data_IF_281594721587
#
_entry.id   IF_281594721587
#
_cell.length_a   1.000
_cell.length_b   1.000
_cell.length_c   1.000
_cell.angle_alpha   90.00
_cell.angle_beta   90.00
_cell.angle_gamma   90.00
#
_symmetry.space_group_name_H-M   'P 1'
#
loop_
_entity.id
_entity.type
_entity.pdbx_description
1 polymer ?
#
# COMPACT_ATOMS: atom_id res chain seq x y z
N UNK A 1 37.28 -1.64 -4.16
CA UNK A 1 36.04 -1.86 -3.33
C UNK A 1 36.09 -3.21 -3.69
N UNK A 2 35.97 -4.10 -2.48
CA UNK A 2 36.45 -5.39 -2.41
C UNK A 2 35.21 -6.07 -3.15
N UNK A 3 35.00 -7.44 -3.27
CA UNK A 3 34.27 -8.38 -3.74
C UNK A 3 33.05 -8.22 -3.14
N UNK A 4 33.38 -8.72 -1.83
CA UNK A 4 32.20 -8.53 -0.67
C UNK A 4 31.79 -7.64 -0.29
N UNK A 5 32.13 -6.37 -0.74
CA UNK A 5 31.68 -4.90 -0.36
C UNK A 5 30.39 -4.53 -1.68
N UNK A 6 30.76 -5.58 -3.07
CA UNK A 6 30.13 -4.95 -3.77
C UNK A 6 28.65 -5.95 -3.98
N UNK A 7 28.99 -7.13 -3.42
CA UNK A 7 27.74 -8.05 -2.79
C UNK A 7 26.79 -7.71 -2.12
N UNK A 8 27.24 -7.00 -0.84
CA UNK A 8 26.86 -6.76 -0.11
C UNK A 8 25.91 -5.15 -0.67
N UNK A 9 26.35 -4.40 -1.39
CA UNK A 9 26.10 -3.29 -2.07
C UNK A 9 24.38 -3.86 -2.81
N UNK A 10 24.89 -5.04 -3.79
CA UNK A 10 23.46 -5.18 -4.25
C UNK A 10 22.52 -5.93 -3.47
N UNK A 11 22.76 -6.82 -2.86
CA UNK A 11 21.74 -7.35 -1.80
C UNK A 11 20.90 -6.41 -0.90
N UNK A 12 21.95 -5.14 -0.03
CA UNK A 12 20.80 -4.32 0.72
C UNK A 12 20.11 -3.42 -0.10
N UNK A 13 20.42 -2.99 -1.72
CA UNK A 13 19.64 -2.12 -2.29
C UNK A 13 18.31 -2.90 -2.57
N UNK A 14 18.73 -3.96 -2.80
CA UNK A 14 16.78 -5.07 -3.20
C UNK A 14 15.91 -4.79 -2.13
N UNK A 15 16.65 -5.19 -0.67
CA UNK A 15 15.66 -4.99 0.17
C UNK A 15 15.72 -3.91 0.90
N UNK A 16 15.77 -2.89 0.77
CA UNK A 16 15.44 -1.52 1.19
C UNK A 16 14.40 -0.49 0.27
N UNK A 17 14.37 -1.13 -1.36
CA UNK A 17 13.96 -0.95 -1.70
C UNK A 17 12.14 -1.40 -1.70
N UNK A 18 11.35 -2.04 -0.53
CA UNK A 18 10.64 -2.88 -0.16
C UNK A 18 9.27 -1.56 0.66
N UNK A 19 10.34 -0.42 1.39
CA UNK A 19 9.64 0.44 1.68
C UNK A 19 9.42 1.02 0.92
N UNK A 20 8.08 1.38 0.60
CA UNK A 20 7.31 2.59 -0.43
C UNK A 20 7.89 3.90 -0.07
N UNK A 21 8.86 4.69 -1.08
CA UNK A 21 8.53 5.80 -0.94
C UNK A 21 6.67 6.51 -1.34
N UNK A 22 6.02 6.46 0.38
CA UNK A 22 4.50 7.10 0.36
C UNK A 22 5.59 8.54 0.98
N UNK A 23 5.86 9.92 -0.87
CA UNK A 23 5.71 10.72 0.07
C UNK A 23 3.80 10.62 0.17
N UNK A 24 4.27 11.80 1.37
CA UNK A 24 2.85 12.12 1.42
C UNK A 24 2.59 12.86 0.14
N UNK A 25 1.28 12.41 -0.41
CA UNK A 25 0.81 13.22 -1.55
C UNK A 25 0.20 14.71 -0.80
N UNK A 26 1.09 15.74 -0.61
CA UNK A 26 0.42 16.83 -0.28
C UNK A 26 -0.18 17.57 -1.30
N UNK A 27 -1.27 17.18 -1.48
CA UNK A 27 -2.75 18.52 -1.54
C UNK A 27 -2.22 18.80 -0.20
N UNK A 28 -2.01 20.17 -0.10
CA UNK A 28 -2.47 21.16 1.48
C UNK A 28 -3.85 20.67 2.22
N UNK A 29 -4.07 19.30 1.98
CA UNK A 29 -5.23 19.28 2.76
C UNK A 29 -4.05 18.85 4.47
N UNK A 30 -4.85 20.13 5.09
CA UNK A 30 -3.93 19.77 6.31
C UNK A 30 -4.19 18.21 6.83
N UNK A 31 -3.29 17.81 7.64
CA UNK A 31 -3.59 16.41 8.09
C UNK A 31 -4.67 16.62 9.46
N UNK A 32 -5.82 15.94 9.33
CA UNK A 32 -6.76 16.11 10.25
C UNK A 32 -6.57 15.00 11.38
N UNK A 33 -6.36 16.01 12.90
CA UNK A 33 -6.17 15.27 14.08
C UNK A 33 -7.39 13.99 14.36
N UNK A 34 -6.77 13.26 14.46
CA UNK A 34 -7.69 11.98 15.04
C UNK A 34 -7.60 11.41 16.00
N UNK A 35 -8.26 11.93 17.28
CA UNK A 35 -8.28 10.87 18.53
C UNK A 35 -8.88 9.21 18.51
N UNK A 36 -8.09 9.19 18.64
CA UNK A 36 -7.57 6.93 18.42
C UNK A 36 -7.32 6.60 20.02
N UNK A 37 -7.71 5.37 19.88
CA UNK A 37 -7.14 4.40 20.93
C UNK A 37 -6.12 3.45 20.13
N UNK A 38 -4.83 3.55 20.47
CA UNK A 38 -3.91 2.41 19.93
C UNK A 38 -4.09 1.49 20.78
N UNK A 39 -4.19 0.10 20.65
CA UNK A 39 -3.66 -0.97 21.19
C UNK A 39 -2.67 -2.37 20.76
N UNK A 40 -2.34 -2.55 21.35
CA UNK A 40 -0.95 -4.10 21.06
C UNK A 40 -2.37 -5.06 20.33
N UNK A 41 -2.55 -4.61 19.19
CA UNK A 41 -3.92 -5.93 18.92
C UNK A 41 -2.87 -7.08 18.40
N UNK A 42 -3.49 -8.46 18.23
CA UNK A 42 -2.89 -9.10 18.08
C UNK A 42 -3.58 -10.20 16.51
N UNK A 43 -2.55 -10.40 16.19
CA UNK A 43 -2.83 -11.32 14.51
C UNK A 43 -2.77 -12.51 14.20
N UNK A 44 -3.60 -12.98 13.72
CA UNK A 44 -3.69 -14.70 13.94
C UNK A 44 -4.34 -15.42 13.06
N UNK A 45 -3.40 -15.69 11.51
CA UNK A 45 -3.67 -16.35 10.90
C UNK A 45 -2.90 -17.56 10.46
N UNK A 46 -4.01 -18.41 10.15
CA UNK A 46 -3.75 -19.74 10.07
C UNK A 46 -2.98 -20.50 11.25
N UNK A 47 -3.55 -20.16 12.37
CA UNK A 47 -2.67 -20.62 14.07
C UNK A 47 -1.15 -19.86 14.04
N UNK A 48 -0.65 -19.04 13.10
CA UNK A 48 0.23 -18.13 13.73
C UNK A 48 0.22 -17.03 13.62
N UNK A 49 1.03 -16.49 14.86
CA UNK A 49 0.54 -14.97 15.10
C UNK A 49 1.34 -13.98 14.42
N UNK A 50 1.06 -12.71 13.84
CA UNK A 50 1.72 -11.84 13.12
C UNK A 50 1.48 -10.16 13.68
N UNK A 51 2.47 -9.34 13.46
CA UNK A 51 2.77 -8.19 14.26
C UNK A 51 2.88 -6.98 13.06
N UNK A 52 2.13 -6.43 12.51
CA UNK A 52 2.42 -5.33 11.81
C UNK A 52 4.04 -4.80 12.49
N UNK A 53 4.69 -3.97 10.90
CA UNK A 53 5.84 -3.24 11.17
C UNK A 53 6.40 -2.34 12.44
N UNK A 54 6.50 -1.57 13.04
CA UNK A 54 6.98 -0.81 13.59
C UNK A 54 6.23 0.66 13.30
N UNK A 55 5.62 1.20 14.17
CA UNK A 55 4.91 2.63 13.46
C UNK A 55 3.50 2.10 12.49
N UNK A 56 3.13 0.70 12.26
CA UNK A 56 2.04 0.43 11.37
C UNK A 56 0.88 -0.50 12.26
N UNK A 57 0.92 0.08 13.66
CA UNK A 57 -0.40 -0.66 14.28
C UNK A 57 -1.65 -0.23 13.93
N UNK A 58 -2.79 -0.94 14.34
CA UNK A 58 -3.98 -0.95 14.14
C UNK A 58 -4.27 -0.53 14.93
N UNK A 59 -6.01 0.84 14.85
CA UNK A 59 -6.05 1.48 15.99
C UNK A 59 -7.43 1.27 15.86
N UNK A 60 -8.02 1.63 17.18
CA UNK A 60 -9.49 2.14 17.04
C UNK A 60 -10.31 3.43 17.16
N UNK A 61 -10.86 3.84 16.31
CA UNK A 61 -11.31 5.07 15.65
C UNK A 61 -13.06 4.85 15.63
N UNK A 62 -13.93 6.10 17.21
CA UNK A 62 -15.21 5.77 16.60
C UNK A 62 -15.88 3.95 16.77
N UNK A 63 -15.21 3.12 17.89
CA UNK A 63 -15.48 2.20 18.00
C UNK A 63 -15.68 1.03 16.97
N UNK A 64 -14.37 1.39 15.54
CA UNK A 64 -14.12 0.94 14.56
C UNK A 64 -12.77 0.36 14.34
N UNK A 65 -12.40 -1.26 14.09
CA UNK A 65 -11.12 -1.56 14.36
C UNK A 65 -10.32 -1.18 12.97
N UNK A 66 -9.12 -0.31 12.86
CA UNK A 66 -8.73 -0.22 11.51
C UNK A 66 -7.20 -0.78 11.51
N UNK A 67 -7.21 -1.18 10.67
CA UNK A 67 -5.65 -2.18 10.13
C UNK A 67 -4.87 -1.53 9.06
N UNK A 68 -3.60 -1.98 8.82
CA UNK A 68 -3.31 -1.44 7.53
C UNK A 68 -3.43 -2.54 6.88
N UNK A 69 -4.12 -1.91 5.59
CA UNK A 69 -4.53 -2.93 4.55
C UNK A 69 -3.23 -3.84 3.52
N UNK A 70 -1.81 -3.57 3.92
CA UNK A 70 -0.94 -4.24 2.72
C UNK A 70 -0.74 -5.39 4.37
N UNK A 71 -0.25 -5.21 5.71
CA UNK A 71 -0.20 -5.92 6.50
C UNK A 71 -0.99 -7.50 6.82
N UNK A 72 -2.65 -6.77 6.13
CA UNK A 72 -3.92 -7.67 6.74
C UNK A 72 -3.82 -8.60 5.34
N UNK A 73 -3.45 -7.86 4.19
CA UNK A 73 -3.43 -8.52 2.60
C UNK A 73 -2.38 -9.69 2.63
N UNK A 74 -1.18 -9.52 2.99
CA UNK A 74 -0.23 -10.48 2.99
C UNK A 74 -0.39 -11.38 4.06
N UNK A 75 -0.75 -11.26 5.10
CA UNK A 75 -1.00 -12.08 6.19
C UNK A 75 -2.00 -12.93 5.61
N UNK A 76 -2.89 -12.84 4.55
CA UNK A 76 -4.21 -13.76 3.83
C UNK A 76 -3.38 -14.13 2.67
N UNK A 77 -1.87 -14.37 2.70
CA UNK A 77 -1.64 -14.53 1.24
C UNK A 77 -2.01 -13.56 -0.05
N UNK A 78 -2.45 -12.57 -0.06
CA UNK A 78 -3.20 -11.52 -1.19
C UNK A 78 -1.60 -10.57 -2.02
N UNK A 79 -1.30 -10.58 -2.97
CA UNK A 79 -0.77 -9.56 -3.36
C UNK A 79 -1.52 -8.36 -3.18
N UNK A 80 -0.64 -7.08 -2.82
CA UNK A 80 -1.26 -5.34 -2.85
C UNK A 80 -0.21 -4.23 -4.08
N UNK A 81 -0.98 -3.83 -5.46
CA UNK A 81 -0.24 -3.09 -6.07
C UNK A 81 -0.80 -1.58 -5.31
N UNK A 82 -0.07 -0.22 -5.67
CA UNK A 82 -0.48 0.67 -5.64
C UNK A 82 -0.41 1.59 -6.91
N UNK A 83 -1.68 2.47 -7.80
CA UNK A 83 -1.90 2.96 -8.63
C UNK A 83 -1.71 4.45 -8.20
N UNK A 84 -0.74 5.25 -8.08
CA UNK A 84 -1.00 6.55 -7.45
C UNK A 84 -1.44 7.70 -8.19
N UNK A 85 -1.31 7.71 -9.87
CA UNK A 85 -2.11 8.34 -10.19
C UNK A 85 -3.32 8.28 -10.79
N UNK A 86 -4.16 7.13 -10.09
CA UNK A 86 -5.73 6.90 -9.91
C UNK A 86 -5.71 6.93 -8.21
N UNK A 87 -4.86 7.00 -7.34
CA UNK A 87 -5.07 6.66 -5.66
C UNK A 87 -5.88 5.21 -5.87
N UNK A 88 -5.56 4.13 -6.67
CA UNK A 88 -6.08 2.67 -6.71
C UNK A 88 -5.26 1.58 -5.84
N UNK A 89 -6.03 1.03 -4.95
CA UNK A 89 -5.52 -0.11 -3.94
C UNK A 89 -5.62 -0.66 -5.01
N UNK A 90 -4.92 -2.14 -5.04
CA UNK A 90 -5.62 -3.41 -6.32
C UNK A 90 -5.13 -4.75 -5.42
N UNK A 91 -5.92 -5.26 -5.17
CA UNK A 91 -5.30 -6.46 -3.88
C UNK A 91 -6.08 -7.86 -4.94
N UNK A 92 -4.98 -8.98 -5.18
CA UNK A 92 -5.47 -9.60 -5.26
C UNK A 92 -4.46 -10.85 -5.64
N UNK A 93 -4.34 -12.30 -6.24
CA UNK A 93 -3.59 -13.34 -6.28
C UNK A 93 -2.14 -12.77 -6.46
N UNK A 94 -1.60 -13.43 -6.03
CA UNK A 94 0.44 -13.34 -5.79
C UNK A 94 0.87 -13.73 -7.13
N UNK A 95 1.62 -13.36 -8.13
CA UNK A 95 2.28 -13.91 -9.33
C UNK A 95 3.38 -14.52 -8.22
N UNK A 96 4.52 -14.98 -8.97
CA UNK A 96 5.58 -15.64 -8.20
C UNK A 96 6.45 -14.61 -7.64
N UNK A 97 6.61 -13.71 -7.95
CA UNK A 97 7.26 -12.33 -7.48
C UNK A 97 6.84 -11.71 -5.90
N UNK A 98 5.61 -11.67 -6.14
CA UNK A 98 4.58 -11.13 -5.12
C UNK A 98 4.66 -12.40 -3.95
N UNK A 99 4.54 -14.00 -4.31
CA UNK A 99 4.44 -14.94 -3.18
C UNK A 99 6.12 -14.68 -2.89
N UNK A 100 7.05 -14.67 -3.18
CA UNK A 100 8.50 -14.02 -2.96
C UNK A 100 8.21 -13.54 -1.51
N UNK A 101 7.87 -12.01 -2.41
CA UNK A 101 7.95 -10.59 -1.00
C UNK A 101 7.02 -10.87 -0.22
N UNK A 102 5.78 -11.61 -0.18
CA UNK A 102 4.75 -11.68 1.08
C UNK A 102 5.49 -12.99 1.99
N UNK A 103 6.14 -13.81 1.45
CA UNK A 103 6.47 -15.04 2.54
C UNK A 103 7.94 -14.42 3.12
N UNK A 104 8.79 -13.45 2.42
CA UNK A 104 9.70 -12.69 3.20
C UNK A 104 8.89 -11.54 4.42
N UNK A 105 8.10 -10.78 3.85
CA UNK A 105 6.91 -9.83 4.60
C UNK A 105 6.78 -10.69 5.95
N UNK A 106 5.97 -11.93 5.62
CA UNK A 106 5.33 -12.87 6.88
C UNK A 106 6.41 -13.40 7.77
N UNK A 107 7.55 -13.62 7.46
CA UNK A 107 8.84 -14.15 8.42
C UNK A 107 9.12 -12.67 9.39
N UNK A 108 9.45 -12.05 8.67
CA UNK A 108 9.91 -10.31 9.46
C UNK A 108 8.99 -10.00 10.32
N UNK A 109 7.42 -10.50 10.10
CA UNK A 109 6.42 -10.05 10.85
C UNK A 109 5.63 -11.36 11.70
N UNK A 110 6.13 -12.54 11.57
CA UNK A 110 6.12 -13.72 12.56
C UNK A 110 6.32 -12.84 13.80
N UNK A 111 5.43 -12.99 15.04
CA UNK A 111 5.93 -13.66 16.12
C UNK A 111 6.09 -15.06 16.91
N UNK A 112 6.49 -15.05 17.91
CA UNK A 112 6.44 -16.62 18.18
C UNK A 112 6.53 -16.88 19.77
N UNK A 113 5.57 -15.87 20.13
CA UNK A 113 5.35 -15.51 21.61
C UNK A 113 3.99 -15.74 21.59
N UNK A 114 3.03 -16.32 21.85
CA UNK A 114 1.39 -16.29 21.33
C UNK A 114 1.21 -15.13 22.47
N UNK A 115 0.11 -14.57 22.42
CA UNK A 115 -0.20 -13.57 23.60
C UNK A 115 -1.76 -13.56 23.57
N UNK A 116 -2.23 -14.89 24.45
CA UNK A 116 -3.56 -14.97 24.52
C UNK A 116 -4.35 -14.59 25.89
N UNK A 117 -3.51 -13.68 26.78
CA UNK A 117 -3.75 -13.01 27.44
C UNK A 117 -4.80 -11.52 27.27
N UNK A 118 -5.93 -11.77 28.29
CA UNK A 118 -7.14 -10.62 27.89
C UNK A 118 -6.28 -9.15 28.14
N UNK A 119 -6.53 -7.84 27.42
CA UNK A 119 -6.00 -6.75 27.74
C UNK A 119 -6.74 -6.06 28.90
N UNK A 120 -5.91 -5.52 29.45
CA UNK A 120 -6.29 -4.67 30.63
C UNK A 120 -6.48 -3.68 29.91
N UNK A 121 -8.36 -2.71 29.95
CA UNK A 121 -8.85 -2.11 29.14
C UNK A 121 -8.42 -0.64 29.94
N UNK A 122 -7.97 -0.94 31.50
CA UNK A 122 -7.49 0.60 31.65
C UNK A 122 -6.18 1.23 31.59
N UNK A 123 -5.53 0.49 30.63
CA UNK A 123 -4.06 0.73 29.84
C UNK A 123 -4.52 1.06 28.85
N UNK A 124 -5.80 1.50 28.07
CA UNK A 124 -6.05 2.29 26.82
C UNK A 124 -5.93 3.77 26.75
N UNK A 125 -4.53 4.08 26.32
CA UNK A 125 -4.23 5.29 26.05
C UNK A 125 -4.80 5.74 24.87
N UNK A 126 -4.98 7.03 24.59
CA UNK A 126 -5.69 8.07 23.60
C UNK A 126 -4.27 8.27 22.98
N UNK A 127 -4.27 8.10 21.74
CA UNK A 127 -2.89 8.94 20.51
C UNK A 127 -3.96 9.58 19.65
N UNK A 128 -3.07 10.76 19.31
CA UNK A 128 -3.23 11.69 18.19
C UNK A 128 -2.68 11.20 16.74
N UNK A 129 -3.55 10.66 16.21
CA UNK A 129 -2.64 10.45 14.57
C UNK A 129 -2.97 12.04 13.48
N UNK A 130 -2.58 11.75 12.58
CA UNK A 130 -2.44 12.83 11.70
C UNK A 130 -3.04 11.86 10.53
N UNK A 131 -4.25 12.24 9.94
CA UNK A 131 -4.58 11.30 9.27
C UNK A 131 -4.99 12.09 7.41
N UNK A 132 -4.99 11.42 6.96
CA UNK A 132 -5.58 12.34 5.68
C UNK A 132 -6.75 11.41 4.87
N UNK A 133 -7.74 11.65 4.50
CA UNK A 133 -8.85 11.32 3.66
C UNK A 133 -8.67 11.52 2.38
N UNK A 134 -8.13 10.51 1.66
CA UNK A 134 -8.16 10.36 0.57
C UNK A 134 -9.32 9.51 -0.58
N UNK A 135 -9.57 9.99 -1.55
CA UNK A 135 -10.40 9.22 -2.32
C UNK A 135 -9.57 8.15 -2.73
N UNK A 136 -9.45 7.42 -2.67
CA UNK A 136 -8.91 5.73 -2.53
C UNK A 136 -9.67 5.05 -3.32
N UNK A 137 -9.67 4.68 -4.23
CA UNK A 137 -10.56 3.42 -5.25
C UNK A 137 -10.07 2.20 -4.87
N UNK A 138 -10.71 0.99 -4.30
CA UNK A 138 -10.37 -0.08 -3.84
C UNK A 138 -10.92 -1.37 -5.03
N UNK A 139 -10.11 -1.97 -5.51
CA UNK A 139 -10.46 -3.56 -6.48
C UNK A 139 -9.97 -4.13 -5.78
N UNK A 140 -10.57 -5.51 -5.29
CA UNK A 140 -10.49 -6.98 -4.80
C UNK A 140 -10.69 -7.71 -5.89
N UNK A 141 -9.66 -8.71 -6.22
CA UNK A 141 -9.74 -9.51 -6.89
C UNK A 141 -10.62 -9.23 -8.62
N UNK A 142 -9.69 -8.17 -8.78
CA UNK A 142 -10.68 -7.22 -10.04
C UNK A 142 -11.74 -6.27 -9.87
N UNK A 143 -12.52 -6.64 -8.90
CA UNK A 143 -13.61 -6.10 -8.44
C UNK A 143 -13.42 -4.75 -7.77
N UNK A 144 -14.08 -3.44 -8.29
CA UNK A 144 -13.98 -2.27 -7.55
C UNK A 144 -15.09 -2.50 -6.33
N UNK A 145 -14.58 -2.03 -4.96
CA UNK A 145 -14.96 -2.06 -3.79
C UNK A 145 -15.19 -0.68 -3.21
N UNK A 146 -15.81 -0.42 -2.43
CA UNK A 146 -15.89 0.78 -1.72
C UNK A 146 -16.23 0.76 0.18
N UNK A 147 -15.41 1.18 1.29
CA UNK A 147 -15.97 1.48 2.52
C UNK A 147 -16.91 2.09 2.22
N UNK A 148 -18.25 2.05 3.46
CA UNK A 148 -18.94 3.34 3.67
C UNK A 148 -18.68 4.79 3.97
N UNK A 149 -19.42 5.35 3.54
CA UNK A 149 -19.37 6.90 3.69
C UNK A 149 -18.63 7.43 4.88
N UNK A 150 -19.54 6.74 6.13
CA UNK A 150 -19.27 6.65 7.40
C UNK A 150 -17.77 6.06 7.98
N UNK A 151 -17.15 4.95 7.46
CA UNK A 151 -16.84 4.29 7.42
C UNK A 151 -15.28 4.17 6.38
N UNK A 152 -14.15 5.64 6.42
CA UNK A 152 -13.65 5.51 5.01
C UNK A 152 -12.48 5.27 5.50
N UNK A 153 -11.25 4.63 4.31
CA UNK A 153 -10.09 4.26 4.55
C UNK A 153 -9.17 5.99 4.77
N UNK A 154 -8.03 5.64 5.76
CA UNK A 154 -7.54 6.45 5.74
C UNK A 154 -6.11 6.69 5.38
N UNK A 155 -4.88 7.45 5.08
CA UNK A 155 -3.70 7.23 5.10
C UNK A 155 -3.38 7.38 6.77
N UNK A 156 -2.00 6.99 7.25
CA UNK A 156 -1.76 7.74 8.65
C UNK A 156 -0.14 6.97 8.10
N UNK A 157 0.71 8.37 8.15
CA UNK A 157 2.26 7.75 7.92
C UNK A 157 2.56 7.27 6.94
N UNK A 158 1.76 7.43 5.70
CA UNK A 158 1.68 7.15 4.50
C UNK A 158 1.69 5.16 4.04
N UNK A 159 0.77 5.01 5.07
CA UNK A 159 0.15 3.85 5.09
C UNK A 159 -1.39 3.95 5.06
N UNK A 160 -1.84 3.10 4.17
CA UNK A 160 -3.17 2.99 4.19
C UNK A 160 -4.02 2.13 5.39
N UNK A 161 -4.64 2.56 5.84
CA UNK A 161 -5.73 1.89 6.82
C UNK A 161 -6.92 1.70 6.25
N UNK A 162 -7.66 0.50 6.55
CA UNK A 162 -9.71 0.21 6.15
C UNK A 162 -9.78 -0.44 7.50
N UNK A 163 -11.28 0.04 7.90
CA UNK A 163 -11.93 -0.98 8.45
C UNK A 163 -12.12 -2.52 8.29
N UNK A 164 -11.49 -3.29 9.58
CA UNK A 164 -11.10 -4.30 8.99
C UNK A 164 -12.83 -5.53 8.52
N UNK A 165 -13.74 -5.13 9.46
CA UNK A 165 -14.74 -5.76 8.40
C UNK A 165 -14.77 -4.98 7.00
N UNK A 166 -14.72 -4.12 6.51
CA UNK A 166 -14.92 -3.94 5.01
C UNK A 166 -14.11 -4.65 4.20
N UNK A 167 -12.82 -4.70 4.90
CA UNK A 167 -11.57 -5.91 4.52
C UNK A 167 -12.18 -7.11 4.04
N UNK A 168 -12.40 -7.75 5.58
CA UNK A 168 -13.07 -8.97 5.42
C UNK A 168 -14.06 -9.17 4.44
N UNK A 169 -15.23 -8.60 4.31
CA UNK A 169 -16.59 -8.30 3.13
C UNK A 169 -16.09 -8.43 1.56
N UNK A 170 -14.34 -8.11 1.53
CA UNK A 170 -14.29 -7.51 -0.03
C UNK A 170 -13.37 -8.25 -0.32
N UNK A 171 -12.87 -9.20 0.69
CA UNK A 171 -12.27 -10.43 0.34
C UNK A 171 -12.29 -12.23 0.65
N UNK A 172 -13.88 -11.97 1.03
CA UNK A 172 -14.74 -12.99 1.20
C UNK A 172 -14.53 -13.93 1.67
N UNK A 173 -13.62 -13.95 3.21
CA UNK A 173 -12.87 -14.74 4.52
C UNK A 173 -13.66 -13.86 5.37
N UNK A 174 -14.06 -15.03 6.45
CA UNK A 174 -15.00 -14.78 7.73
C UNK A 174 -13.13 -14.20 8.78
N UNK A 175 -13.40 -12.75 8.90
CA UNK A 175 -12.17 -12.23 9.75
C UNK A 175 -12.65 -12.19 11.24
N UNK A 176 -12.90 -12.81 12.18
CA UNK A 176 -13.36 -12.73 13.63
C UNK A 176 -12.29 -11.86 14.21
N UNK A 177 -13.13 -11.24 15.66
CA UNK A 177 -12.78 -10.26 16.18
C UNK A 177 -12.90 -10.66 17.49
N UNK A 178 -12.06 -10.93 18.71
CA UNK A 178 -11.93 -10.95 19.84
C UNK A 178 -11.85 -9.82 20.67
N UNK A 179 -12.36 -9.05 21.10
CA UNK A 179 -12.80 -7.93 22.27
C UNK A 179 -11.90 -7.88 23.31
N UNK A 180 -11.44 -9.37 24.09
CA UNK A 180 -11.26 -9.46 25.35
C UNK A 180 -9.45 -9.60 25.05
N UNK A 181 -9.33 -9.98 24.25
CA UNK A 181 -7.78 -10.35 23.95
C UNK A 181 -7.27 -9.52 22.73
N UNK A 182 -8.28 -8.61 22.29
CA UNK A 182 -7.94 -7.56 21.35
C UNK A 182 -7.35 -8.61 19.97
N UNK A 183 -7.51 -9.67 19.24
CA UNK A 183 -7.36 -10.51 18.33
C UNK A 183 -8.23 -10.42 17.55
N UNK A 184 -7.87 -9.95 15.90
CA UNK A 184 -7.92 -10.08 14.89
C UNK A 184 -7.60 -11.39 14.47
N UNK A 185 -8.88 -12.19 13.73
CA UNK A 185 -8.16 -14.16 13.59
C UNK A 185 -8.92 -14.28 11.80
N UNK A 186 -8.15 -15.35 11.45
CA UNK A 186 -8.87 -16.06 10.24
C UNK A 186 -8.27 -17.10 9.87
N UNK A 187 -8.77 -18.36 9.57
CA UNK A 187 -8.31 -19.57 8.91
C UNK A 187 -8.41 -19.76 7.94
N UNK A 188 -7.33 -19.88 6.81
CA UNK A 188 -7.62 -20.29 4.88
C UNK A 188 -7.30 -21.47 4.59
N UNK A 189 -7.52 -22.27 5.80
CA UNK A 189 -6.95 -23.77 5.14
C UNK A 189 -8.26 -24.42 5.53
N UNK A 190 -9.23 -23.98 6.13
CA UNK A 190 -10.69 -24.84 6.34
C UNK A 190 -11.51 -24.20 4.33
N UNK A 191 -11.37 -24.13 3.54
CA UNK A 191 -11.91 -23.52 2.24
C UNK A 191 -11.82 -24.86 1.16
N UNK A 192 -11.72 -26.56 2.20
CA UNK A 192 -11.88 -27.81 1.68
C UNK A 192 -12.98 -28.17 1.64
N UNK A 193 -14.29 -27.83 2.17
CA UNK A 193 -15.32 -27.93 2.22
C UNK A 193 -16.30 -27.01 2.28
N UNK A 194 -17.05 -26.74 1.44
CA UNK A 194 -18.35 -26.73 1.19
C UNK A 194 -18.76 -26.37 -0.35
N UNK A 195 -19.12 -27.09 -1.27
CA UNK A 195 -20.15 -27.45 -2.69
C UNK A 195 -21.11 -27.88 -1.80
N UNK A 196 -22.27 -26.97 -2.53
CA UNK A 196 -23.89 -26.88 -2.63
C UNK A 196 -24.60 -27.25 -1.34
N UNK A 197 -25.07 -25.56 -1.21
CA UNK A 197 -26.16 -25.33 -1.32
C UNK A 197 -26.78 -24.06 -1.82
N UNK A 198 -27.32 -24.56 -3.19
CA UNK A 198 -28.34 -23.53 -4.43
C UNK A 198 -29.47 -22.59 -2.97
N UNK A 199 -29.75 -21.40 -3.69
CA UNK A 199 -30.56 -20.36 -3.36
C UNK A 199 -31.96 -20.97 -3.60
N UNK A 200 -32.91 -21.07 -2.61
CA UNK A 200 -34.01 -21.28 -2.72
C UNK A 200 -34.92 -19.86 -2.95
N UNK A 201 -35.51 -19.79 -3.93
CA UNK A 201 -36.29 -19.04 -4.70
C UNK A 201 -38.16 -19.33 -3.90
N UNK A 202 -38.41 -17.56 -3.96
CA UNK A 202 -40.11 -17.72 -4.00
C UNK A 202 -40.04 -16.20 -3.36
N UNK A 203 -40.72 -15.91 -5.12
CA UNK A 203 -42.16 -14.76 -5.41
C UNK A 203 -41.93 -13.49 -5.23
N UNK A 204 -42.12 -12.59 -5.89
CA UNK A 204 -42.60 -11.46 -6.70
C UNK A 204 -44.63 -11.98 -6.85
N UNK A 205 -45.28 -11.09 -6.52
CA UNK A 205 -46.26 -10.14 -8.13
C UNK A 205 -46.16 -8.62 -8.02
N UNK A 206 -46.66 -7.93 -9.18
CA UNK A 206 -47.27 -8.37 -10.03
C UNK A 206 -47.98 -7.12 -10.32
N UNK A 207 -47.00 -5.90 -11.65
CA UNK A 207 -47.55 -5.77 -12.64
C UNK A 207 -48.55 -5.17 -13.00
N UNK A 208 -48.78 -3.70 -13.46
CA UNK A 208 -49.76 -2.49 -14.03
C UNK A 208 -48.92 -2.13 -15.08
N UNK A 209 -48.48 -1.85 -16.36
CA UNK A 209 -48.23 -0.39 -17.30
C UNK A 209 -49.74 -0.34 -17.63
N UNK A 210 -50.18 0.67 -18.98
CA UNK A 210 -48.82 1.42 -19.52
C UNK A 210 -49.26 2.62 -20.43
N UNK A 211 -48.54 2.91 -21.71
CA UNK A 211 -48.77 3.82 -22.84
C UNK A 211 -47.93 5.23 -22.90
N UNK A 212 -47.24 5.10 -23.64
CA UNK A 212 -46.56 6.10 -24.84
C UNK A 212 -46.43 7.62 -24.89
N UNK A 213 -45.52 8.02 -25.47
CA UNK A 213 -45.44 9.42 -26.23
C UNK A 213 -44.05 10.25 -26.09
N UNK A 214 -43.37 10.02 -27.53
CA UNK A 214 -43.67 10.60 -28.84
C UNK A 214 -42.34 11.95 -28.10
N UNK A 215 -41.67 12.31 -28.72
CA UNK A 215 -40.84 12.34 -29.92
C UNK A 215 -39.64 13.23 -30.19
N UNK A 216 -38.82 13.29 -31.23
CA UNK A 216 -37.85 13.94 -32.26
C UNK A 216 -37.11 15.16 -31.50
N UNK A 217 -35.39 14.96 -31.82
CA UNK A 217 -34.26 15.25 -31.78
C UNK A 217 -34.93 17.14 -32.84
N UNK A 218 -33.54 18.08 -31.96
CA UNK A 218 -33.07 19.18 -32.32
C UNK A 218 -31.47 19.38 -32.22
N UNK A 219 -30.68 19.08 -33.22
CA UNK A 219 -28.95 19.57 -32.72
C UNK A 219 -29.16 21.23 -33.08
N UNK A 220 -27.92 21.01 -32.98
CA UNK A 220 -26.77 22.13 -33.35
C UNK A 220 -26.48 22.84 -32.27
N UNK A 221 -24.47 22.91 -31.86
CA UNK A 221 -23.26 22.84 -33.10
C UNK A 221 -22.91 24.38 -32.92
N UNK A 222 -21.29 24.03 -32.56
CA UNK A 222 -20.74 25.52 -32.31
C UNK A 222 -20.54 25.91 -31.27
N UNK A 223 -18.95 25.65 -30.57
CA UNK A 223 -17.42 25.50 -31.25
C UNK A 223 -16.42 25.53 -30.00
N UNK A 224 -15.06 25.86 -30.45
CA UNK A 224 -13.93 25.42 -29.87
C UNK A 224 -13.66 26.86 -28.64
N UNK A 225 -13.75 26.35 -27.29
CA UNK A 225 -13.74 27.12 -25.94
C UNK A 225 -12.20 26.94 -25.69
N UNK A 226 -11.20 27.80 -26.72
CA UNK A 226 -9.82 28.09 -26.30
C UNK A 226 -9.27 27.47 -24.96
N UNK A 227 -8.45 26.92 -25.30
CA UNK A 227 -7.62 26.18 -23.73
C UNK A 227 -6.89 27.19 -23.17
N UNK A 228 -7.60 27.65 -22.07
CA UNK A 228 -6.51 28.08 -21.14
C UNK A 228 -5.32 27.23 -20.37
N UNK A 229 -4.37 27.36 -20.73
CA UNK A 229 -3.24 26.71 -20.50
C UNK A 229 -2.98 26.50 -18.96
N UNK A 230 -4.37 25.21 -18.11
CA UNK A 230 -4.59 25.23 -16.86
C UNK A 230 -2.82 24.81 -16.14
N UNK A 231 -2.84 26.08 -15.17
CA UNK A 231 -1.32 25.67 -14.56
C UNK A 231 -1.24 24.67 -13.99
N UNK A 232 -0.54 23.47 -13.87
CA UNK A 232 -0.28 22.20 -13.15
C UNK A 232 -0.53 22.61 -11.67
N UNK A 233 -1.02 21.72 -10.66
CA UNK A 233 -1.40 22.23 -9.20
C UNK A 233 0.16 21.41 -8.38
N UNK A 234 0.07 22.04 -7.62
CA UNK A 234 1.30 21.27 -6.29
C UNK A 234 0.62 20.14 -6.12
N UNK A 235 -0.21 19.54 -6.38
CA UNK A 235 -0.84 17.80 -6.13
C UNK A 235 -0.31 16.93 -7.81
N UNK A 236 -0.69 17.80 -8.73
CA UNK A 236 -0.93 16.88 -9.72
C UNK A 236 1.29 16.98 -10.16
N UNK A 237 1.89 17.59 -9.64
CA UNK A 237 3.30 17.79 -9.96
C UNK A 237 3.67 16.84 -8.99
N UNK A 238 3.77 16.83 -7.35
CA UNK A 238 4.11 15.85 -6.53
C UNK A 238 3.54 14.34 -6.98
N UNK A 239 2.43 14.16 -7.48
CA UNK A 239 1.88 12.88 -8.13
C UNK A 239 2.65 12.68 -8.94
N UNK A 240 2.89 12.95 -10.21
CA UNK A 240 4.13 12.72 -11.44
C UNK A 240 4.97 12.37 -10.26
N UNK A 241 5.78 12.72 -9.51
CA UNK A 241 6.84 12.78 -9.24
C UNK A 241 6.84 11.08 -8.79
N UNK A 242 5.87 10.98 -7.92
CA UNK A 242 5.64 9.97 -6.54
C UNK A 242 5.15 8.60 -7.60
N UNK A 243 4.66 8.62 -8.98
CA UNK A 243 4.57 7.76 -9.79
C UNK A 243 5.59 7.41 -10.58
N UNK A 244 6.61 8.24 -10.88
CA UNK A 244 8.33 8.25 -11.15
C UNK A 244 8.99 7.41 -10.23
N UNK A 245 8.82 8.02 -9.26
CA UNK A 245 9.36 7.29 -7.99
C UNK A 245 9.13 5.74 -7.64
N UNK A 246 7.41 5.55 -7.80
CA UNK A 246 7.09 3.94 -7.50
C UNK A 246 7.74 3.01 -8.91
N UNK A 247 7.82 4.03 -9.82
CA UNK A 247 8.47 2.92 -11.37
C UNK A 247 9.89 2.79 -11.20
N UNK A 248 10.34 3.63 -10.45
CA UNK A 248 11.77 3.23 -10.33
C UNK A 248 11.94 2.47 -9.19
N UNK A 249 11.22 2.00 -7.79
CA UNK A 249 11.35 1.41 -6.91
C UNK A 249 10.95 -0.03 -7.51
N UNK A 250 9.95 -0.12 -8.74
CA UNK A 250 9.46 -1.51 -9.42
C UNK A 250 10.97 -2.10 -10.00
N UNK A 251 11.28 -1.16 -11.17
CA UNK A 251 12.33 -1.24 -11.93
C UNK A 251 13.97 -1.49 -10.92
N UNK A 252 13.93 -0.88 -9.88
CA UNK A 252 15.46 -1.41 -8.75
C UNK A 252 15.36 -2.69 -8.24
N UNK A 253 14.13 -3.02 -7.52
CA UNK A 253 13.37 -4.28 -6.85
C UNK A 253 13.84 -5.01 -7.91
N UNK A 254 13.21 -5.06 -9.00
CA UNK A 254 13.37 -6.05 -10.06
C UNK A 254 14.71 -6.47 -10.75
N UNK A 255 15.37 -5.66 -11.11
CA UNK A 255 16.84 -5.88 -11.55
C UNK A 255 18.04 -5.96 -10.77
N UNK A 256 17.86 -5.52 -9.55
CA UNK A 256 18.73 -5.78 -8.63
C UNK A 256 18.91 -7.42 -7.85
N UNK A 257 17.28 -7.53 -7.87
CA UNK A 257 17.16 -9.02 -7.13
C UNK A 257 17.21 -10.37 -8.25
N UNK A 258 17.10 -10.02 -9.69
CA UNK A 258 17.23 -10.78 -10.62
C UNK A 258 18.64 -11.04 -10.75
N UNK A 259 20.09 -9.62 -10.57
CA UNK A 259 21.40 -9.87 -10.76
C UNK A 259 21.92 -10.78 -9.49
N UNK A 260 21.14 -10.58 -7.92
CA UNK A 260 21.58 -10.78 -6.87
C UNK A 260 21.52 -12.53 -7.07
N UNK A 261 20.41 -12.84 -7.49
CA UNK A 261 19.86 -14.40 -7.47
C UNK A 261 20.54 -14.92 -8.73
N UNK A 262 20.82 -14.60 -10.00
CA UNK A 262 21.99 -15.10 -10.16
C UNK A 262 23.10 -14.96 -9.98
N UNK A 263 23.78 -14.09 -9.62
CA UNK A 263 25.25 -14.35 -8.82
C UNK A 263 24.95 -15.38 -7.64
N UNK A 264 24.05 -15.47 -6.99
CA UNK A 264 24.17 -16.58 -6.39
C UNK A 264 24.22 -18.23 -6.61
N UNK A 265 23.50 -18.43 -8.11
CA UNK A 265 23.57 -19.66 -8.61
C UNK A 265 25.09 -19.70 -9.31
N UNK A 266 25.35 -18.43 -9.98
CA UNK A 266 26.39 -18.85 -10.72
C UNK A 266 27.82 -18.23 -10.36
N UNK A 267 27.86 -17.84 -9.38
CA UNK A 267 29.10 -16.59 -8.55
C UNK A 267 29.97 -15.86 -9.40
N UNK A 268 29.36 -15.62 -10.79
CA UNK A 268 30.04 -15.13 -11.83
C UNK A 268 30.21 -12.95 -11.57
N UNK A 269 31.04 -12.96 -11.06
CA UNK A 269 31.30 -11.78 -10.24
C UNK A 269 31.05 -10.57 -11.17
N UNK A 270 31.27 -10.64 -12.38
CA UNK A 270 30.74 -9.95 -13.41
C UNK A 270 29.15 -9.29 -12.88
N UNK A 271 28.36 -9.85 -12.28
CA UNK A 271 27.13 -9.41 -12.19
C UNK A 271 26.78 -8.46 -11.08
N UNK A 272 27.96 -9.42 -10.18
CA UNK A 272 28.62 -7.40 -9.32
C UNK A 272 28.67 -6.33 -9.82
N UNK A 273 29.64 -5.87 -10.62
CA UNK A 273 29.73 -4.85 -11.73
C UNK A 273 28.54 -4.71 -11.81
N UNK A 274 27.30 -5.33 -12.81
CA UNK A 274 26.51 -4.91 -13.36
C UNK A 274 25.14 -4.52 -12.33
N UNK A 275 25.22 -4.96 -10.88
CA UNK A 275 24.64 -4.10 -10.26
C UNK A 275 24.74 -3.26 -9.30
N UNK A 276 26.27 -2.71 -9.30
CA UNK A 276 26.82 -1.66 -8.92
C UNK A 276 26.69 -0.83 -10.30
N UNK A 277 26.41 -0.57 -11.39
CA UNK A 277 26.21 -0.03 -12.89
C UNK A 277 24.56 0.83 -12.84
N UNK A 278 23.87 -0.34 -11.99
CA UNK A 278 22.05 -0.23 -11.91
C UNK A 278 22.06 0.53 -11.05
N UNK A 279 22.78 0.77 -9.49
CA UNK A 279 22.92 1.25 -8.76
C UNK A 279 22.95 2.70 -8.95
N UNK A 280 24.08 2.94 -9.41
CA UNK A 280 24.36 4.47 -10.50
C UNK A 280 23.42 4.45 -11.35
N UNK A 281 22.92 3.95 -12.05
CA UNK A 281 21.75 4.45 -12.81
C UNK A 281 20.30 4.80 -12.12
N UNK A 282 19.96 4.07 -10.78
CA UNK A 282 19.11 4.33 -9.89
C UNK A 282 19.00 5.59 -9.47
N UNK A 283 20.42 5.65 -8.69
CA UNK A 283 20.68 6.98 -8.47
C UNK A 283 20.68 8.50 -9.44
N UNK A 284 21.21 8.06 -10.56
CA UNK A 284 20.50 9.16 -11.79
C UNK A 284 19.22 9.44 -11.99
N UNK A 285 18.57 8.34 -11.94
CA UNK A 285 16.82 8.37 -12.41
C UNK A 285 16.26 9.45 -11.20
N UNK A 286 16.60 8.51 -9.74
CA UNK A 286 15.86 9.48 -8.95
C UNK A 286 16.40 11.12 -8.44
N UNK A 287 17.66 11.31 -8.91
CA UNK A 287 18.51 13.28 -8.96
C UNK A 287 17.61 13.76 -9.82
N UNK A 288 17.19 12.97 -11.28
CA UNK A 288 16.78 13.78 -12.57
C UNK A 288 14.74 13.66 -11.65
N UNK A 289 14.23 12.82 -11.38
CA UNK A 289 13.25 13.01 -10.88
C UNK A 289 13.14 14.13 -9.90
N UNK A 290 13.70 14.28 -8.73
CA UNK A 290 13.61 15.56 -7.85
C UNK A 290 14.32 16.88 -8.79
N UNK A 291 15.11 16.87 -10.01
CA UNK A 291 15.58 17.88 -10.61
C UNK A 291 14.08 18.26 -11.23
N UNK A 292 13.80 17.52 -12.39
CA UNK A 292 12.12 17.90 -12.85
C UNK A 292 11.18 18.29 -11.96
N UNK A 293 11.23 17.68 -10.76
CA UNK A 293 9.89 17.77 -10.25
C UNK A 293 10.18 19.52 -9.43
N UNK A 294 11.47 19.80 -9.06
CA UNK A 294 11.63 21.44 -8.70
C UNK A 294 11.48 22.13 -9.42
N UNK A 295 11.51 22.01 -10.29
CA UNK A 295 11.88 22.52 -12.20
C UNK A 295 10.10 23.04 -11.89
N UNK A 296 9.22 22.08 -12.46
CA UNK A 296 8.20 22.27 -12.21
C UNK A 296 7.65 23.29 -10.98
N UNK A 297 8.00 22.63 -9.90
CA UNK A 297 7.42 23.20 -8.39
C UNK A 297 7.72 24.82 -9.17
N UNK A 298 9.16 25.17 -8.70
CA UNK A 298 9.28 26.52 -8.97
C UNK A 298 8.86 27.47 -10.00
N UNK A 299 8.30 26.94 -11.08
CA UNK A 299 8.09 27.25 -12.59
C UNK A 299 6.74 27.83 -12.07
N UNK A 300 6.05 27.03 -11.43
CA UNK A 300 4.69 27.48 -10.69
C UNK A 300 4.78 28.66 -9.69
N UNK A 301 6.10 28.51 -8.90
CA UNK A 301 5.15 29.40 -7.52
C UNK A 301 5.58 28.63 -6.43
N UNK A 302 5.48 26.99 -6.42
CA UNK A 302 5.01 26.59 -4.76
C UNK A 302 6.23 26.32 -4.14
N UNK A 303 5.96 25.81 -3.21
CA UNK A 303 7.24 25.11 -1.95
C UNK A 303 7.87 24.09 -2.95
N UNK A 304 9.14 23.89 -2.62
CA UNK A 304 9.69 22.66 -2.56
C UNK A 304 9.97 22.34 -1.86
N UNK A 305 10.19 22.37 -0.50
CA UNK A 305 10.37 20.96 1.10
C UNK A 305 10.22 19.48 0.80
N UNK A 306 9.43 19.48 -0.13
CA UNK A 306 9.02 17.83 -0.35
C UNK A 306 10.05 17.66 -0.93
N UNK A 307 11.17 18.44 -1.63
CA UNK A 307 12.02 17.58 -2.39
C UNK A 307 13.14 17.12 -1.08
N UNK A 308 13.27 18.06 -0.66
CA UNK A 308 14.19 17.64 0.95
C UNK A 308 13.60 16.17 1.47
N UNK A 309 12.47 15.93 1.80
CA UNK A 309 12.00 15.23 2.32
C UNK A 309 11.96 13.84 1.31
N UNK A 310 11.87 13.92 0.15
CA UNK A 310 12.16 12.60 -0.66
C UNK A 310 13.55 12.38 -1.15
N UNK A 311 14.88 13.46 -1.15
CA UNK A 311 16.15 12.74 -0.51
C UNK A 311 15.89 11.98 0.46
N UNK A 312 15.71 12.96 1.61
CA UNK A 312 16.31 11.95 2.87
C UNK A 312 15.80 10.65 2.90
N UNK A 313 14.64 10.32 2.49
CA UNK A 313 13.44 9.12 2.98
C UNK A 313 14.53 8.28 1.53
N UNK A 314 14.91 8.91 0.27
CA UNK A 314 15.76 7.58 -0.30
C UNK A 314 17.34 7.58 0.13
N UNK A 315 17.33 8.43 0.68
CA UNK A 315 19.00 8.55 1.68
C UNK A 315 18.75 7.07 2.90
N UNK A 316 17.80 7.65 3.75
CA UNK A 316 17.76 6.99 4.93
C UNK A 316 17.32 5.45 3.86
N UNK A 317 16.88 5.11 2.85
CA UNK A 317 16.51 3.74 2.49
C UNK A 317 17.66 3.56 2.14
N UNK A 318 18.98 3.75 1.71
CA UNK A 318 20.13 3.39 1.39
C UNK A 318 21.17 3.20 2.23
N UNK A 319 20.78 4.33 3.32
CA UNK A 319 21.35 3.47 4.70
C UNK A 319 21.24 2.56 5.69
N UNK A 320 19.84 2.20 5.80
CA UNK A 320 19.29 1.31 6.12
C UNK A 320 19.91 -0.64 5.28
N UNK A 321 19.58 -0.01 4.10
CA UNK A 321 20.06 -1.03 2.97
C UNK A 321 21.58 -1.54 3.10
N UNK A 322 22.44 -0.75 3.83
CA UNK A 322 23.99 -0.92 4.09
C UNK A 322 24.02 -1.46 5.17
N UNK A 323 23.40 -0.88 6.55
CA UNK A 323 23.21 -1.47 7.39
C UNK A 323 23.15 -3.01 8.21
N UNK A 324 21.49 -3.46 6.99
CA UNK A 324 21.33 -4.75 7.28
C UNK A 324 21.80 -5.93 6.60
N UNK A 325 23.11 -5.49 6.02
CA UNK A 325 23.80 -6.26 6.02
C UNK A 325 25.71 -6.50 6.48
N UNK A 326 25.27 -5.15 7.19
CA UNK A 326 26.60 -5.28 7.95
C UNK A 326 26.54 -6.24 9.59
N UNK A 327 25.10 -6.61 9.62
CA UNK A 327 24.95 -7.18 11.07
C UNK A 327 24.72 -8.26 10.71
N UNK A 328 25.05 -9.02 10.12
CA UNK A 328 25.30 -10.72 9.92
C UNK A 328 26.77 -11.15 9.65
#
# INVERSE_FOLDING_TARGET
>A
MKVSDGLKAIAGLSLAFLLGLSAQASAAQAPIPMDVYQIPMHFTFDGKEYAPPEGQQGFIYEGTTYVPIRFISYSLDKSVSWDSATYTVSIGKPNASDTININEYKMNTQVHDKSDKPFDKSKLTPSHLHVYKEKVSYVFDGVSKSPSDDLPGYIVDGSLYVPIRFFSESVGKTIEWNPETYTVSANTLDEKKETDKKPSETTKPGTTAPVTGGGIVGGGGGGPSGGAVVKPSYESITAEAEAKLSSLQADATSSLSALYNEYKATHNTSLITQGLAKVAQIDSQFAQIMSETRTKLTANGYDTSIIATYTAQYNQMKADAQSALLGH
#
